data_IF_578185383773
#
_entry.id   IF_578185383773
#
_cell.length_a   1.000
_cell.length_b   1.000
_cell.length_c   1.000
_cell.angle_alpha   90.00
_cell.angle_beta   90.00
_cell.angle_gamma   90.00
#
_symmetry.space_group_name_H-M   'P 1'
#
loop_
_entity.id
_entity.type
_entity.pdbx_description
1 polymer ?
#
# COMPACT_ATOMS: atom_id res chain seq x y z
N UNK A 1 -16.10 -15.78 13.83
CA UNK A 1 -15.29 -15.31 12.71
C UNK A 1 -13.96 -15.45 11.90
N UNK A 2 -13.83 -16.17 11.32
CA UNK A 2 -12.45 -16.20 10.57
C UNK A 2 -11.94 -15.16 10.18
N UNK A 3 -10.60 -14.77 10.31
CA UNK A 3 -9.56 -13.55 9.65
C UNK A 3 -8.48 -14.58 8.52
N UNK A 4 -7.83 -13.94 8.01
CA UNK A 4 -6.40 -14.45 7.82
C UNK A 4 -5.28 -14.51 8.40
N UNK A 5 -4.87 -15.69 8.29
CA UNK A 5 -3.87 -16.07 9.27
C UNK A 5 -2.42 -15.36 9.56
N UNK A 6 -2.70 -14.10 8.73
CA UNK A 6 -1.05 -12.98 9.29
C UNK A 6 -2.01 -12.20 9.96
N UNK A 7 -3.23 -12.08 10.33
CA UNK A 7 -3.54 -11.16 11.48
C UNK A 7 -3.32 -11.52 13.02
N UNK A 8 -2.43 -10.69 13.85
CA UNK A 8 -2.28 -10.95 15.21
C UNK A 8 -3.54 -10.74 16.21
N UNK A 9 -3.11 -10.73 17.20
CA UNK A 9 -4.18 -10.10 18.16
C UNK A 9 -4.04 -8.68 18.31
N UNK A 10 -3.16 -7.73 18.17
CA UNK A 10 -3.28 -6.30 17.95
C UNK A 10 -4.07 -5.88 17.54
N UNK A 11 -5.28 -4.77 17.83
CA UNK A 11 -6.34 -4.64 17.72
C UNK A 11 -5.84 -3.68 16.56
N UNK A 12 -4.81 -3.02 15.94
CA UNK A 12 -4.51 -2.44 15.15
C UNK A 12 -4.56 -3.09 13.83
N UNK A 13 -3.78 -4.39 13.39
CA UNK A 13 -3.27 -5.20 12.81
C UNK A 13 -4.35 -5.91 12.35
N UNK A 14 -6.06 -5.77 13.79
CA UNK A 14 -6.90 -6.28 13.46
C UNK A 14 -8.06 -5.42 12.21
N UNK A 15 -8.33 -4.25 13.03
CA UNK A 15 -8.48 -2.98 12.44
C UNK A 15 -8.28 -2.47 10.67
N UNK A 16 -6.96 -2.77 10.51
CA UNK A 16 -6.49 -2.67 9.33
C UNK A 16 -6.85 -4.15 8.00
N UNK A 17 -6.90 -5.40 8.77
CA UNK A 17 -7.34 -6.40 7.86
C UNK A 17 -8.75 -6.15 8.09
N UNK A 18 -9.76 -5.75 9.11
CA UNK A 18 -11.38 -5.72 8.50
C UNK A 18 -11.51 -4.85 7.62
N UNK A 19 -11.00 -3.83 8.07
CA UNK A 19 -11.36 -2.45 7.21
C UNK A 19 -10.39 -1.63 5.82
N UNK A 20 -9.68 -1.85 5.83
CA UNK A 20 -9.01 -1.65 4.46
C UNK A 20 -7.79 -2.43 3.71
N UNK A 21 -7.39 -3.83 4.05
CA UNK A 21 -7.04 -4.58 3.20
C UNK A 21 -8.10 -5.01 2.32
N UNK A 22 -7.46 -5.26 1.05
CA UNK A 22 -8.51 -5.71 0.10
C UNK A 22 -9.68 -4.98 -0.33
N UNK A 23 -10.15 -3.51 0.21
CA UNK A 23 -10.89 -2.51 -0.08
C UNK A 23 -10.17 -1.39 -0.90
N UNK A 24 -11.08 -1.54 -2.03
CA UNK A 24 -10.53 -0.60 -3.60
C UNK A 24 -10.59 1.18 -2.67
N UNK A 25 -9.27 1.36 -2.95
CA UNK A 25 -9.20 2.75 -2.96
C UNK A 25 -8.51 3.70 -4.02
N UNK A 26 -9.35 5.07 -4.44
CA UNK A 26 -9.45 5.57 -5.68
C UNK A 26 -8.73 6.87 -5.46
N UNK A 27 -8.88 7.12 -4.35
CA UNK A 27 -8.04 8.03 -4.12
C UNK A 27 -6.71 8.82 -4.04
N UNK A 28 -6.10 9.81 -5.18
CA UNK A 28 -5.01 9.64 -5.63
C UNK A 28 -3.77 9.72 -4.26
N UNK A 29 -4.19 10.65 -3.50
CA UNK A 29 -3.41 11.04 -2.02
C UNK A 29 -3.43 9.34 -1.13
N UNK A 30 -4.00 8.89 -1.01
CA UNK A 30 -3.94 7.73 -0.19
C UNK A 30 -3.37 6.46 -0.96
N UNK A 31 -3.99 6.39 -2.25
CA UNK A 31 -2.68 5.47 -3.03
C UNK A 31 -0.99 5.91 -2.90
N UNK A 32 -1.01 7.16 -2.97
CA UNK A 32 0.73 7.40 -3.00
C UNK A 32 0.57 7.30 -1.54
N UNK A 33 0.43 7.76 -0.10
CA UNK A 33 0.51 7.30 1.26
C UNK A 33 0.89 5.84 1.24
N UNK A 34 0.07 5.00 0.52
CA UNK A 34 0.30 3.29 0.49
C UNK A 34 1.27 2.96 -0.01
N UNK A 35 1.35 3.62 -1.30
CA UNK A 35 2.93 3.09 -2.02
C UNK A 35 4.08 3.51 -1.37
N UNK A 36 4.39 4.57 -0.81
CA UNK A 36 5.63 5.10 0.43
C UNK A 36 5.40 4.21 1.72
N UNK A 37 4.52 3.66 2.10
CA UNK A 37 4.49 2.97 3.43
C UNK A 37 4.46 1.64 3.02
N UNK A 38 4.23 1.06 1.69
CA UNK A 38 4.72 -0.33 1.44
C UNK A 38 6.07 -0.41 1.17
N UNK A 39 6.93 0.53 0.20
CA UNK A 39 8.69 0.61 0.22
C UNK A 39 9.25 1.01 1.00
N UNK A 40 8.64 1.67 2.80
CA UNK A 40 9.19 1.47 3.75
C UNK A 40 9.47 0.03 4.78
N UNK A 41 8.39 -0.90 4.26
CA UNK A 41 8.39 -2.14 4.67
C UNK A 41 9.55 -2.96 4.33
N UNK A 42 10.40 -2.58 2.95
CA UNK A 42 11.47 -3.28 2.64
C UNK A 42 12.30 -3.83 3.74
N UNK A 43 12.68 -4.92 4.29
CA UNK A 43 13.67 -5.82 4.83
C UNK A 43 12.38 -5.80 5.90
N UNK A 44 11.90 -5.32 6.43
CA UNK A 44 10.50 -5.07 7.82
C UNK A 44 9.40 -6.08 7.77
N UNK A 45 8.45 -6.25 8.94
CA UNK A 45 7.10 -6.57 8.70
C UNK A 45 6.24 -5.48 8.42
N UNK A 46 5.48 -5.91 8.08
CA UNK A 46 4.08 -4.52 7.61
C UNK A 46 3.42 -3.93 9.14
N UNK A 47 3.16 -5.06 10.14
CA UNK A 47 2.94 -4.32 11.16
C UNK A 47 3.61 -3.12 11.54
N UNK A 48 4.79 -3.37 11.26
CA UNK A 48 6.29 -2.33 12.35
C UNK A 48 5.94 -0.47 11.69
N UNK A 49 5.61 -1.19 10.47
CA UNK A 49 5.27 -0.06 9.16
C UNK A 49 4.19 0.17 9.74
N UNK A 50 3.22 -0.46 10.25
CA UNK A 50 1.47 0.64 10.26
C UNK A 50 1.75 0.72 11.79
N UNK A 51 2.57 0.54 12.33
CA UNK A 51 2.28 1.00 14.04
C UNK A 51 2.66 2.68 14.16
N UNK A 52 3.93 3.02 12.78
CA UNK A 52 4.64 4.08 12.63
C UNK A 52 3.56 4.61 11.68
N UNK A 53 2.17 4.78 11.05
CA UNK A 53 1.60 5.32 10.25
C UNK A 53 1.53 6.82 10.83
N UNK A 54 1.04 6.40 11.73
CA UNK A 54 0.36 8.64 12.42
C UNK A 54 1.85 9.22 12.25
N UNK A 55 2.89 8.70 12.84
CA UNK A 55 4.27 9.43 12.78
C UNK A 55 4.43 9.61 11.36
N UNK A 56 4.55 8.57 9.96
CA UNK A 56 4.99 9.57 8.86
C UNK A 56 3.65 10.41 8.40
N UNK A 57 2.28 10.12 8.58
CA UNK A 57 1.51 11.64 8.65
C UNK A 57 2.37 12.60 9.11
N UNK A 58 2.82 12.89 10.11
CA UNK A 58 2.98 13.73 10.53
C UNK A 58 4.06 14.69 9.93
N UNK A 59 5.11 13.51 9.85
CA UNK A 59 6.58 13.56 9.40
C UNK A 59 6.75 14.17 7.75
N UNK A 60 5.24 13.69 7.16
CA UNK A 60 6.00 13.96 5.64
C UNK A 60 4.15 14.97 4.91
N UNK A 61 3.93 15.50 5.95
CA UNK A 61 2.66 16.79 5.54
C UNK A 61 1.48 16.08 4.71
N UNK A 62 1.24 14.84 5.93
CA UNK A 62 0.08 13.81 5.79
C UNK A 62 -0.14 13.34 3.96
N UNK A 63 1.05 13.26 3.92
CA UNK A 63 1.62 12.65 2.13
C UNK A 63 0.65 13.39 1.29
N UNK A 64 0.62 14.75 1.66
CA UNK A 64 0.52 15.42 0.00
C UNK A 64 1.67 15.99 -0.81
N UNK A 65 1.80 15.61 -1.55
CA UNK A 65 2.95 15.72 -2.79
C UNK A 65 3.15 16.80 -3.04
N UNK A 66 1.96 18.02 -3.14
CA UNK A 66 3.58 19.08 -3.25
C UNK A 66 3.95 18.94 -2.22
N UNK A 67 3.89 19.55 -0.91
CA UNK A 67 5.01 19.93 0.42
C UNK A 67 5.44 19.08 0.46
N UNK A 68 5.47 17.54 0.54
CA UNK A 68 6.49 16.48 0.34
C UNK A 68 7.68 16.90 -0.56
N UNK A 69 7.17 17.09 -1.96
CA UNK A 69 7.86 17.10 -3.00
C UNK A 69 9.01 18.48 -2.55
N UNK A 70 8.19 19.75 -2.26
CA UNK A 70 9.47 20.73 -1.55
C UNK A 70 10.32 20.34 0.00
N UNK A 71 10.45 19.43 -0.07
CA UNK A 71 10.95 18.80 1.14
C UNK A 71 12.53 18.88 0.73
N UNK A 72 13.63 19.18 1.27
CA UNK A 72 15.08 19.21 0.90
C UNK A 72 15.94 18.05 1.75
N UNK A 73 17.24 18.68 2.32
CA UNK A 73 18.19 17.75 2.24
C UNK A 73 18.13 18.42 4.04
N UNK A 74 17.78 19.52 4.11
CA UNK A 74 17.82 19.91 6.00
C UNK A 74 16.54 18.84 6.09
N UNK A 75 15.47 18.87 5.74
CA UNK A 75 14.12 17.84 6.28
C UNK A 75 14.42 16.47 6.36
N UNK A 76 15.66 16.04 5.17
CA UNK A 76 15.96 14.82 5.74
C UNK A 76 16.79 14.80 6.70
N UNK A 77 18.05 15.37 7.08
CA UNK A 77 18.62 15.37 8.45
C UNK A 77 17.75 15.83 9.53
N UNK A 78 16.54 16.00 9.59
CA UNK A 78 15.96 16.13 11.46
C UNK A 78 15.25 14.86 11.19
N UNK A 79 14.52 14.31 9.78
CA UNK A 79 13.97 13.24 9.62
C UNK A 79 14.75 12.03 10.14
N UNK A 80 16.16 12.04 9.99
CA UNK A 80 17.08 11.00 10.91
C UNK A 80 17.18 11.19 12.08
N UNK A 81 16.61 11.99 12.68
CA UNK A 81 16.60 12.33 14.05
C UNK A 81 15.22 11.83 14.70
N UNK A 82 14.31 11.60 13.87
CA UNK A 82 12.93 11.15 14.39
C UNK A 82 12.97 9.66 14.42
N UNK A 83 12.66 9.40 15.91
CA UNK A 83 12.41 8.36 16.52
C UNK A 83 11.04 7.48 15.87
N UNK A 84 10.01 8.21 15.61
CA UNK A 84 9.06 7.51 15.24
C UNK A 84 8.25 7.18 13.93
N UNK A 85 9.82 7.10 13.18
CA UNK A 85 9.56 6.90 11.58
C UNK A 85 11.26 5.64 11.61
N UNK A 86 11.07 5.15 10.07
CA UNK A 86 12.48 4.39 10.20
C UNK A 86 13.53 5.04 10.13
N UNK A 87 14.57 5.27 10.47
CA UNK A 87 15.47 6.31 10.30
C UNK A 87 16.80 5.61 9.29
N UNK A 88 16.06 5.44 8.29
CA UNK A 88 16.84 5.10 6.75
C UNK A 88 16.73 6.21 6.40
N UNK A 89 18.23 6.52 5.55
CA UNK A 89 18.44 7.99 4.79
C UNK A 89 17.61 7.75 3.01
N UNK A 90 17.98 6.71 2.86
CA UNK A 90 17.43 6.42 1.62
C UNK A 90 16.04 5.98 1.43
N UNK A 91 15.38 5.82 2.32
CA UNK A 91 13.78 5.46 2.95
C UNK A 91 13.35 6.63 2.66
N UNK A 92 13.51 7.21 3.16
CA UNK A 92 13.23 8.73 3.09
C UNK A 92 13.00 9.38 2.30
N UNK A 93 14.61 9.73 2.02
CA UNK A 93 14.67 10.28 0.46
C UNK A 93 13.50 9.73 -0.63
N UNK A 94 13.20 8.90 -0.84
CA UNK A 94 12.48 7.81 -1.75
C UNK A 94 10.84 8.76 -1.45
N UNK A 95 10.69 8.51 -0.53
CA UNK A 95 8.92 9.74 -0.09
C UNK A 95 9.01 10.63 -1.21
N UNK A 96 10.25 11.37 -0.71
CA UNK A 96 10.16 12.74 -1.38
C UNK A 96 10.74 12.59 -2.88
N UNK A 97 11.25 11.86 -2.98
CA UNK A 97 11.52 11.73 -4.85
C UNK A 97 10.34 10.81 -5.59
N UNK A 98 9.33 10.30 -4.77
CA UNK A 98 8.08 9.66 -5.29
C UNK A 98 7.34 10.48 -5.71
N UNK A 99 7.47 11.63 -4.39
CA UNK A 99 6.55 12.77 -4.13
C UNK A 99 6.47 13.81 -5.79
N UNK A 100 7.82 13.67 -6.20
CA UNK A 100 8.06 14.42 -7.30
C UNK A 100 7.74 14.14 -8.35
N UNK A 101 7.90 12.42 -8.62
CA UNK A 101 7.31 12.01 -9.07
C UNK A 101 6.05 11.68 -9.80
N UNK A 102 5.11 11.56 -8.83
CA UNK A 102 3.78 11.54 -8.56
C UNK A 102 3.01 13.22 -9.32
N UNK A 103 3.68 14.59 -8.92
CA UNK A 103 3.54 15.89 -9.41
C UNK A 103 4.07 15.36 -10.92
N UNK A 104 5.08 15.04 -11.38
CA UNK A 104 5.15 15.03 -12.62
C UNK A 104 4.32 14.11 -13.67
N UNK A 105 3.94 13.19 -13.16
CA UNK A 105 2.82 12.53 -13.90
C UNK A 105 1.53 13.20 -14.02
N UNK A 106 1.21 14.31 -13.23
CA UNK A 106 0.14 15.18 -12.83
C UNK A 106 0.35 16.47 -14.31
N UNK A 107 1.83 17.15 -14.01
CA UNK A 107 1.87 17.80 -14.99
C UNK A 107 1.88 17.32 -16.04
N UNK A 108 2.26 16.37 -16.68
CA UNK A 108 2.05 15.12 -18.15
C UNK A 108 0.85 14.87 -18.39
N UNK A 109 -0.40 15.53 -17.38
CA UNK A 109 -2.13 15.11 -17.46
C UNK A 109 -2.53 13.16 -17.31
N UNK A 110 -0.98 13.03 -16.76
CA UNK A 110 -2.03 11.52 -16.16
C UNK A 110 -2.33 11.35 -14.57
N UNK A 111 -3.21 10.74 -14.67
CA UNK A 111 -4.02 10.61 -12.90
C UNK A 111 -3.08 9.58 -12.31
N UNK A 112 -2.57 9.51 -11.61
CA UNK A 112 -1.82 8.38 -10.65
C UNK A 112 -2.89 7.10 -10.33
N UNK A 113 -4.17 7.61 -10.07
CA UNK A 113 -5.48 6.46 -9.66
C UNK A 113 -5.82 5.69 -10.93
N UNK A 114 -5.47 6.58 -11.97
CA UNK A 114 -6.30 5.77 -13.79
C UNK A 114 -4.99 4.78 -13.76
N UNK A 115 -4.15 5.67 -13.54
CA UNK A 115 -2.54 4.73 -13.98
C UNK A 115 -2.39 3.31 -12.80
N UNK A 116 -2.60 3.54 -11.77
CA UNK A 116 -2.35 2.69 -11.23
C UNK A 116 -3.62 1.48 -11.26
N UNK A 117 -4.79 1.99 -11.53
CA UNK A 117 -6.16 1.14 -11.69
C UNK A 117 -5.89 0.53 -13.26
N UNK A 118 -5.35 0.99 -13.91
CA UNK A 118 -4.96 0.54 -15.25
C UNK A 118 -4.14 -1.00 -15.56
N UNK A 119 -3.67 -1.41 -14.85
CA UNK A 119 -2.75 -2.10 -14.40
C UNK A 119 -4.20 -3.89 -14.32
N UNK A 120 -4.93 -3.21 -13.57
CA UNK A 120 -6.19 -4.70 -13.22
C UNK A 120 -7.26 -4.16 -14.28
N UNK A 121 -7.48 -3.32 -15.27
CA UNK A 121 -8.40 -3.14 -16.21
C UNK A 121 -9.68 -2.25 -15.35
N UNK A 122 -9.08 -1.39 -14.69
CA UNK A 122 -10.11 -0.60 -13.94
C UNK A 122 -10.97 -1.23 -12.63
N UNK A 123 -10.83 -2.40 -12.47
CA UNK A 123 -11.54 -3.35 -11.68
C UNK A 123 -10.92 -4.52 -10.85
N UNK A 124 -11.46 -4.40 -9.19
CA UNK A 124 -10.74 -5.09 -8.41
C UNK A 124 -10.73 -6.78 -9.10
N UNK A 125 -9.66 -7.33 -8.97
CA UNK A 125 -9.16 -8.40 -8.69
C UNK A 125 -9.87 -9.64 -7.68
N UNK A 126 -10.91 -10.30 -7.69
CA UNK A 126 -10.99 -10.96 -6.28
C UNK A 126 -10.44 -12.47 -6.60
N UNK A 127 -9.85 -13.02 -5.38
CA UNK A 127 -9.40 -14.05 -5.15
C UNK A 127 -9.68 -15.02 -4.76
N UNK A 128 -9.11 -16.35 -5.23
CA UNK A 128 -10.25 -17.44 -3.99
C UNK A 128 -8.95 -18.20 -3.25
N UNK A 129 -8.05 -17.65 -2.66
CA UNK A 129 -6.95 -18.49 -2.08
C UNK A 129 -7.91 -19.34 -0.72
N UNK A 130 -7.29 -20.58 -0.70
CA UNK A 130 -7.96 -21.44 0.14
C UNK A 130 -7.29 -20.85 1.64
N UNK A 131 -5.97 -20.94 1.55
CA UNK A 131 -4.71 -20.87 2.23
C UNK A 131 -4.29 -19.70 2.51
N UNK A 132 -2.92 -19.12 2.78
CA UNK A 132 -2.16 -18.31 2.98
C UNK A 132 -0.76 -18.90 1.69
N UNK A 133 -0.63 -20.05 1.73
CA UNK A 133 0.31 -20.27 0.68
C UNK A 133 0.27 -20.21 -0.68
N UNK A 134 -1.18 -20.28 -1.06
CA UNK A 134 -1.96 -19.82 -2.44
C UNK A 134 -1.60 -18.89 -3.38
N UNK A 135 -1.75 -17.85 -1.64
CA UNK A 135 -1.17 -16.41 -2.15
C UNK A 135 0.03 -15.95 -2.63
N UNK A 136 -0.14 -15.79 -4.16
CA UNK A 136 1.52 -15.13 -4.68
C UNK A 136 2.24 -13.96 -4.08
N UNK A 137 3.79 -13.84 -3.99
CA UNK A 137 4.13 -12.63 -3.36
C UNK A 137 4.50 -11.46 -4.89
N UNK A 138 4.43 -12.42 -6.27
CA UNK A 138 3.90 -11.12 -7.18
C UNK A 138 3.23 -11.86 -8.35
N UNK A 139 2.79 -10.81 -9.27
CA UNK A 139 2.31 -11.42 -10.52
C UNK A 139 2.45 -10.40 -11.51
N UNK A 140 2.17 -10.81 -12.74
CA UNK A 140 2.59 -10.30 -13.94
C UNK A 140 1.95 -9.05 -14.04
N UNK A 141 0.72 -8.92 -13.17
CA UNK A 141 0.23 -6.97 -13.01
C UNK A 141 1.39 -6.29 -11.82
N UNK A 142 1.80 -6.83 -11.13
CA UNK A 142 2.86 -6.27 -10.07
C UNK A 142 3.98 -5.95 -10.99
N UNK A 143 4.75 -7.26 -11.71
CA UNK A 143 6.00 -6.79 -12.09
C UNK A 143 5.56 -5.93 -13.62
N UNK A 144 4.38 -5.27 -13.83
CA UNK A 144 4.40 -4.45 -15.33
C UNK A 144 4.30 -3.32 -14.23
N UNK A 145 3.62 -3.21 -12.88
CA UNK A 145 3.35 -2.29 -11.97
C UNK A 145 4.75 -1.28 -11.51
N UNK A 146 5.89 -2.54 -11.54
CA UNK A 146 6.68 -1.86 -10.52
C UNK A 146 7.76 -1.35 -11.74
N UNK A 147 7.85 -1.72 -13.01
CA UNK A 147 8.35 -1.16 -14.19
C UNK A 147 8.02 0.35 -14.65
N UNK A 148 6.54 -0.01 -15.00
CA UNK A 148 6.08 1.46 -15.06
C UNK A 148 6.62 2.27 -13.69
N UNK A 149 6.20 1.88 -12.45
CA UNK A 149 6.89 3.37 -11.75
C UNK A 149 8.24 3.49 -11.37
N UNK A 150 9.18 2.35 -11.62
CA UNK A 150 10.77 2.56 -12.13
C UNK A 150 10.57 3.94 -13.24
N UNK A 151 10.23 3.43 -13.55
CA UNK A 151 10.79 4.29 -15.22
C UNK A 151 10.25 5.92 -15.13
N UNK A 152 9.32 6.26 -14.36
CA UNK A 152 8.66 7.39 -13.34
C UNK A 152 9.45 8.13 -12.54
N UNK A 153 10.75 7.26 -12.36
CA UNK A 153 11.18 7.71 -11.48
C UNK A 153 11.28 7.37 -9.79
N UNK A 154 9.88 6.51 -9.66
CA UNK A 154 9.88 5.99 -8.10
C UNK A 154 10.77 4.95 -7.53
N UNK A 155 11.10 5.15 -6.01
CA UNK A 155 12.17 4.05 -5.70
C UNK A 155 11.22 3.54 -4.60
N UNK A 156 11.64 2.23 -4.23
CA UNK A 156 11.58 0.74 -3.46
C UNK A 156 10.27 0.62 -4.25
N UNK A 157 9.88 0.07 -5.34
CA UNK A 157 8.61 -0.26 -5.73
C UNK A 157 8.63 -1.71 -6.64
N UNK A 158 9.70 -2.15 -5.89
CA UNK A 158 9.85 -3.88 -6.28
C UNK A 158 8.51 -4.30 -6.77
N UNK A 159 8.64 -5.25 -7.35
CA UNK A 159 7.38 -6.24 -7.91
C UNK A 159 6.53 -6.96 -6.42
N UNK A 160 7.75 -7.45 -5.56
CA UNK A 160 6.98 -7.84 -4.27
C UNK A 160 5.82 -6.64 -3.90
N UNK A 161 6.75 -5.15 -3.57
CA UNK A 161 6.31 -4.22 -2.86
C UNK A 161 4.73 -4.00 -3.63
N UNK A 162 4.94 -4.12 -4.93
CA UNK A 162 3.90 -3.16 -6.05
C UNK A 162 2.71 -4.14 -5.36
N UNK A 163 3.39 -5.69 -5.13
CA UNK A 163 1.67 -6.87 -4.95
C UNK A 163 1.40 -6.12 -3.56
N UNK A 164 2.32 -6.22 -2.54
CA UNK A 164 1.55 -5.81 -1.65
C UNK A 164 0.46 -4.48 -1.29
N UNK A 165 0.93 -3.66 -2.23
CA UNK A 165 0.38 -2.37 -2.25
C UNK A 165 -1.40 -2.19 -2.75
N UNK A 166 -0.75 -3.46 -3.95
CA UNK A 166 -2.46 -3.79 -4.78
C UNK A 166 -3.39 -4.67 -3.46
N UNK A 167 -2.68 -5.43 -3.00
CA UNK A 167 -3.70 -6.12 -1.91
C UNK A 167 -3.67 -4.70 -0.89
N UNK A 168 -3.24 -4.23 -0.35
CA UNK A 168 -3.67 -3.32 0.26
C UNK A 168 -4.89 -2.02 0.01
N UNK A 169 -4.55 -2.13 -1.28
CA UNK A 169 -5.74 -0.73 -1.66
C UNK A 169 -6.49 -1.45 -2.57
N UNK A 170 -6.70 -2.77 -2.33
CA UNK A 170 -8.05 -3.49 -2.98
C UNK A 170 -8.02 -3.59 -4.66
N UNK A 171 -6.76 -2.82 -5.04
CA UNK A 171 -6.53 -3.68 -7.05
C UNK A 171 -6.91 -5.10 -6.97
N UNK A 172 -6.39 -5.79 -5.83
CA UNK A 172 -6.59 -7.72 -5.56
C UNK A 172 -7.22 -7.70 -4.22
N UNK A 173 -8.13 -8.33 -3.72
CA UNK A 173 -8.81 -8.71 -2.76
C UNK A 173 -8.19 -10.06 -2.60
N UNK A 174 -7.28 -10.51 -1.70
CA UNK A 174 -6.78 -12.07 -1.08
C UNK A 174 -6.67 -12.15 -0.09
N UNK A 175 -8.17 -11.73 0.52
CA UNK A 175 -9.05 -12.76 1.65
C UNK A 175 -8.84 -14.05 1.44
N UNK A 176 -8.32 -15.03 1.77
CA UNK A 176 -8.60 -16.58 2.31
C UNK A 176 -10.38 -16.43 1.94
N UNK A 177 -10.40 -17.45 1.54
CA UNK A 177 -12.07 -18.08 1.27
C UNK A 177 -12.93 -18.15 2.36
N UNK A 178 -12.03 -18.66 3.71
CA UNK A 178 -12.76 -19.29 4.86
C UNK A 178 -12.85 -17.60 5.43
N UNK A 179 -11.97 -16.18 5.40
CA UNK A 179 -12.00 -15.38 6.01
C UNK A 179 -13.67 -14.31 5.66
N UNK A 180 -14.27 -13.71 6.83
CA UNK A 180 -15.53 -13.43 6.57
C UNK A 180 -15.50 -11.83 5.75
N UNK A 181 -14.30 -11.27 5.55
CA UNK A 181 -14.09 -10.44 4.92
C UNK A 181 -14.02 -10.53 2.72
N UNK A 182 -13.59 -12.19 2.62
CA UNK A 182 -13.45 -12.26 1.53
C UNK A 182 -15.08 -12.38 0.87
N UNK A 183 -15.80 -11.95 -0.44
CA UNK A 183 -16.90 -11.26 -1.16
C UNK A 183 -17.61 -12.97 -0.85
N UNK A 184 -17.12 -13.82 -1.71
CA UNK A 184 -18.04 -15.10 -1.33
C UNK A 184 -18.52 -15.65 0.42
N UNK A 185 -17.69 -15.14 1.25
CA UNK A 185 -17.53 -15.93 2.88
C UNK A 185 -19.00 -14.71 3.18
N UNK A 186 -19.63 -14.03 2.46
CA UNK A 186 -20.57 -13.32 3.09
C UNK A 186 -22.13 -14.04 2.85
N UNK A 187 -22.21 -15.31 2.46
CA UNK A 187 -23.02 -16.00 2.12
C UNK A 187 -23.36 -17.12 3.18
N UNK A 188 -23.48 -16.97 4.38
CA UNK A 188 -24.09 -17.80 5.50
C UNK A 188 -25.42 -17.62 5.40
N UNK A 189 -26.08 -18.44 5.14
CA UNK A 189 -27.89 -17.94 5.28
C UNK A 189 -28.01 -19.06 6.45
N UNK A 190 -27.42 -18.29 7.25
CA UNK A 190 -28.42 -18.40 8.83
C UNK A 190 -29.27 -17.61 9.49
N UNK A 191 -30.49 -17.72 8.41
CA UNK A 191 -31.45 -17.67 8.85
C UNK A 191 -32.36 -18.07 8.46
N UNK A 192 -33.16 -19.80 8.75
CA UNK A 192 -34.10 -20.29 8.61
C UNK A 192 -34.53 -21.16 9.64
N UNK A 193 -35.34 -20.80 10.68
CA UNK A 193 -36.26 -21.02 11.59
C UNK A 193 -36.29 -20.71 12.84
#
# INVERSE_FOLDING_TARGET
MQRCGWVSQDPLYIEYHDTEWGVAQKEGRQLFEMICLEGQQAGLSWITVLKKRQNYRQAFHQFDPVRVAAMGEDDVEQLLQNAGIIRHRGKIQAIIGNARAYLAMEENGESFTDFVWSFVNNEPQVTCPATLAEIPTTTPASDALSKALKKRGFKFVGSTICYSFMQACGLVNDHITGCFCHPGGQDDPQVGH
#
